data_IF_726312808418
#
_entry.id   IF_726312808418
#
_cell.length_a   1.000
_cell.length_b   1.000
_cell.length_c   1.000
_cell.angle_alpha   90.00
_cell.angle_beta   90.00
_cell.angle_gamma   90.00
#
_symmetry.space_group_name_H-M   'P 1'
#
loop_
_entity.id
_entity.type
_entity.pdbx_description
1 polymer ?
#
# COMPACT_ATOMS: atom_id res chain seq x y z
N UNK A 1 21.15 -7.43 -25.19
CA UNK A 1 20.32 -5.98 -25.34
C UNK A 1 19.34 -6.17 -24.49
N UNK A 2 19.79 -6.77 -23.59
CA UNK A 2 20.21 -5.53 -22.33
C UNK A 2 19.33 -5.52 -21.31
N UNK A 3 18.24 -5.26 -21.62
CA UNK A 3 16.86 -4.34 -21.03
C UNK A 3 17.00 -4.28 -19.06
N UNK A 4 16.75 -3.08 -18.52
CA UNK A 4 17.62 -2.21 -18.01
C UNK A 4 16.67 -2.85 -16.76
N UNK A 5 16.92 -3.40 -15.29
CA UNK A 5 16.65 -2.88 -14.12
C UNK A 5 17.71 -2.56 -13.46
N UNK A 6 18.45 -1.65 -14.39
CA UNK A 6 19.70 -1.10 -14.31
C UNK A 6 19.90 -0.59 -12.18
N UNK A 7 18.84 -0.17 -11.99
CA UNK A 7 19.24 0.88 -11.14
C UNK A 7 18.31 0.52 -9.32
N UNK A 8 17.90 -0.60 -9.37
CA UNK A 8 17.25 -1.42 -8.12
C UNK A 8 18.17 -1.96 -7.82
N UNK A 9 18.79 -1.39 -6.62
CA UNK A 9 19.97 -2.19 -5.65
C UNK A 9 19.32 -2.79 -4.73
N UNK A 10 18.66 -4.25 -4.92
CA UNK A 10 18.13 -5.39 -3.68
C UNK A 10 18.80 -5.31 -2.98
N UNK A 11 20.41 -5.24 -2.98
CA UNK A 11 21.08 -5.33 -1.68
C UNK A 11 20.99 -4.07 -0.85
N UNK A 12 21.08 -2.85 -0.71
CA UNK A 12 20.10 -1.94 -0.03
C UNK A 12 18.53 -1.96 0.45
N UNK A 13 17.99 -2.93 -0.06
CA UNK A 13 16.51 -3.06 0.49
C UNK A 13 16.29 -3.53 1.72
N UNK A 14 16.24 -2.25 2.31
CA UNK A 14 15.07 -3.06 3.89
C UNK A 14 13.92 -3.81 3.91
N UNK A 15 13.76 -4.67 5.04
CA UNK A 15 12.74 -5.62 5.34
C UNK A 15 12.43 -6.72 3.98
N UNK A 16 13.74 -7.26 3.68
CA UNK A 16 13.59 -8.29 2.62
C UNK A 16 14.12 -9.51 3.64
N UNK A 17 13.28 -10.92 3.37
CA UNK A 17 13.58 -12.23 4.14
C UNK A 17 14.85 -12.48 3.50
N UNK A 18 15.94 -13.27 4.25
CA UNK A 18 17.00 -13.84 3.89
C UNK A 18 16.40 -15.34 3.19
N UNK A 19 16.01 -15.50 2.10
CA UNK A 19 16.42 -16.76 1.34
C UNK A 19 17.32 -18.02 1.85
N UNK A 20 16.83 -18.98 1.89
CA UNK A 20 17.51 -20.27 2.14
C UNK A 20 18.36 -20.68 0.90
N UNK A 21 17.49 -20.80 0.08
CA UNK A 21 17.81 -21.34 -1.71
C UNK A 21 17.64 -20.30 -2.37
N UNK A 22 19.14 -20.12 -3.35
CA UNK A 22 18.93 -18.27 -3.73
C UNK A 22 18.56 -19.25 -4.95
N UNK A 23 18.81 -20.50 -5.87
CA UNK A 23 18.58 -21.25 -7.15
C UNK A 23 16.84 -21.44 -6.65
N UNK A 24 15.87 -21.64 -5.95
CA UNK A 24 14.60 -21.52 -5.82
C UNK A 24 13.87 -20.05 -5.85
N UNK A 25 14.76 -19.17 -5.61
CA UNK A 25 14.24 -17.79 -5.72
C UNK A 25 14.21 -17.15 -7.49
N UNK A 26 15.81 -17.69 -7.91
CA UNK A 26 15.63 -17.67 -9.33
C UNK A 26 13.98 -18.04 -10.45
N UNK A 27 14.45 -19.59 -9.80
CA UNK A 27 12.72 -19.94 -10.48
C UNK A 27 11.93 -19.51 -10.21
N UNK A 28 11.50 -19.19 -9.02
CA UNK A 28 10.17 -18.52 -8.22
C UNK A 28 10.05 -16.99 -9.30
N UNK A 29 10.91 -16.71 -9.20
CA UNK A 29 10.90 -14.97 -10.11
C UNK A 29 10.97 -15.51 -11.58
N UNK A 30 11.70 -15.94 -12.33
CA UNK A 30 11.19 -16.58 -13.55
C UNK A 30 9.84 -17.12 -14.01
N UNK A 31 9.24 -17.98 -13.01
CA UNK A 31 7.71 -18.06 -13.32
C UNK A 31 6.97 -16.79 -12.68
N UNK A 32 7.20 -16.05 -11.94
CA UNK A 32 6.24 -15.15 -11.90
C UNK A 32 6.74 -13.90 -12.74
N UNK A 33 7.61 -13.84 -13.63
CA UNK A 33 7.65 -13.15 -14.94
C UNK A 33 6.59 -13.41 -15.75
N UNK A 34 6.65 -15.05 -15.99
CA UNK A 34 5.53 -15.36 -17.54
C UNK A 34 4.10 -15.48 -16.85
N UNK A 35 4.04 -15.19 -15.78
CA UNK A 35 2.03 -15.13 -15.59
C UNK A 35 2.00 -14.06 -15.89
N UNK A 36 0.35 -14.33 -16.11
CA UNK A 36 -0.91 -13.45 -16.33
C UNK A 36 -0.25 -12.19 -15.14
N UNK A 37 -0.68 -10.64 -15.87
CA UNK A 37 -0.67 -9.97 -14.96
C UNK A 37 -2.18 -9.43 -14.36
N UNK A 38 -1.68 -9.46 -12.64
CA UNK A 38 -3.31 -8.92 -12.32
C UNK A 38 -3.97 -7.82 -12.50
N UNK A 39 -3.06 -6.67 -12.82
CA UNK A 39 -4.01 -5.77 -13.57
C UNK A 39 -3.45 -5.15 -15.13
N UNK A 40 -4.07 -4.54 -15.48
CA UNK A 40 -4.10 -3.94 -16.71
C UNK A 40 -3.22 -2.25 -16.78
N UNK A 41 -2.57 -2.01 -17.91
CA UNK A 41 -2.12 -0.20 -17.94
C UNK A 41 -4.17 0.28 -18.21
N UNK A 42 -4.53 -0.26 -18.81
CA UNK A 42 -5.74 0.61 -18.96
C UNK A 42 -6.81 0.90 -17.94
N UNK A 43 -6.83 -0.36 -17.24
CA UNK A 43 -7.14 0.03 -15.99
C UNK A 43 -6.21 0.89 -14.88
N UNK A 44 -4.83 0.61 -14.90
CA UNK A 44 -4.37 1.90 -13.77
C UNK A 44 -4.33 3.48 -14.26
N UNK A 45 -4.16 3.39 -15.43
CA UNK A 45 -4.84 4.78 -16.70
C UNK A 45 -5.92 5.52 -16.15
N UNK A 46 -7.24 5.06 -15.88
CA UNK A 46 -8.44 4.94 -15.48
C UNK A 46 -8.62 5.35 -13.96
N UNK A 47 -7.76 4.45 -13.29
CA UNK A 47 -7.22 5.02 -11.60
C UNK A 47 -6.72 6.31 -11.59
N UNK A 48 -5.88 6.39 -12.26
CA UNK A 48 -5.20 7.51 -12.26
C UNK A 48 -6.14 9.25 -12.76
N UNK A 49 -7.02 8.50 -13.66
CA UNK A 49 -7.70 9.85 -13.74
C UNK A 49 -8.89 10.09 -12.50
N UNK A 50 -9.23 9.26 -12.04
CA UNK A 50 -9.78 9.20 -10.87
C UNK A 50 -9.20 9.25 -9.16
N UNK A 51 -8.38 9.50 -9.64
CA UNK A 51 -7.00 10.30 -8.39
C UNK A 51 -6.68 11.42 -8.74
N UNK A 52 -6.83 11.88 -10.20
CA UNK A 52 -6.80 13.45 -10.31
C UNK A 52 -7.99 14.38 -9.77
N UNK A 53 -8.92 13.93 -9.71
CA UNK A 53 -9.79 14.41 -9.75
C UNK A 53 -9.91 14.49 -8.21
N UNK A 54 -9.76 13.77 -7.57
CA UNK A 54 -9.38 13.43 -5.62
C UNK A 54 -8.35 14.36 -5.47
N UNK A 55 -7.30 15.04 -6.19
CA UNK A 55 -6.26 15.50 -6.34
C UNK A 55 -6.99 17.24 -6.22
N UNK A 56 -8.05 17.49 -7.36
CA UNK A 56 -8.73 18.81 -7.54
C UNK A 56 -9.70 19.32 -6.48
N UNK A 57 -10.67 17.58 -5.93
CA UNK A 57 -11.19 17.83 -4.62
C UNK A 57 -12.39 17.49 -4.78
N UNK A 58 -12.55 17.07 -6.21
CA UNK A 58 -13.92 16.95 -6.77
C UNK A 58 -14.29 15.30 -6.38
N UNK A 59 -13.85 14.90 -5.90
CA UNK A 59 -13.54 13.38 -5.81
C UNK A 59 -13.23 12.55 -4.18
N UNK A 60 -13.36 12.20 -3.85
CA UNK A 60 -12.84 11.37 -2.26
C UNK A 60 -12.35 10.54 -2.43
N UNK A 61 -11.47 9.71 -1.86
CA UNK A 61 -10.59 7.95 -1.29
C UNK A 61 -11.30 7.66 0.21
N UNK A 62 -11.82 6.18 -0.23
CA UNK A 62 -12.31 5.29 1.01
C UNK A 62 -11.16 4.48 0.48
N UNK A 63 -10.02 4.15 1.64
CA UNK A 63 -8.88 2.69 1.36
C UNK A 63 -9.39 2.08 2.32
N UNK A 64 -9.70 0.85 2.31
CA UNK A 64 -9.75 -0.15 3.66
C UNK A 64 -9.33 -1.56 3.73
N UNK A 65 -9.33 -2.22 4.48
CA UNK A 65 -9.04 -4.07 4.51
C UNK A 65 -8.27 -4.21 5.56
N UNK A 66 -7.57 -5.51 5.18
CA UNK A 66 -7.00 -6.12 6.65
C UNK A 66 -5.04 -5.25 6.42
N UNK A 67 -4.63 -5.67 7.60
CA UNK A 67 -3.40 -5.19 7.96
C UNK A 67 -2.44 -5.92 7.46
N UNK A 68 -2.96 -7.52 7.26
CA UNK A 68 -2.12 -8.12 6.61
C UNK A 68 -2.78 -9.79 6.00
N UNK A 69 -3.20 -9.62 4.76
CA UNK A 69 -4.07 -10.84 4.35
C UNK A 69 -3.64 -12.02 4.29
N UNK A 70 -4.29 -13.26 4.90
CA UNK A 70 -4.73 -14.79 5.25
C UNK A 70 -4.84 -15.43 3.88
N UNK A 71 -4.50 -16.19 3.05
CA UNK A 71 -4.44 -17.12 2.05
C UNK A 71 -5.90 -17.71 2.42
N UNK A 72 -6.29 -17.76 3.71
CA UNK A 72 -7.01 -18.85 3.96
C UNK A 72 -8.74 -17.82 3.87
N UNK A 73 -8.35 -16.56 4.06
CA UNK A 73 -9.68 -15.45 4.56
C UNK A 73 -9.84 -14.96 2.91
N UNK A 74 -8.90 -15.37 1.35
CA UNK A 74 -9.43 -15.75 0.80
C UNK A 74 -10.86 -15.96 -0.44
N UNK A 75 -11.22 -17.03 0.10
CA UNK A 75 -12.65 -17.46 -0.50
C UNK A 75 -14.03 -16.34 -1.04
N UNK A 76 -14.34 -16.76 -1.60
CA UNK A 76 -15.57 -15.76 -2.57
C UNK A 76 -16.19 -15.10 -1.38
N UNK A 77 -16.61 -15.80 -0.25
CA UNK A 77 -17.67 -15.29 0.87
C UNK A 77 -16.53 -14.06 1.82
N UNK A 78 -15.38 -13.94 2.18
CA UNK A 78 -14.76 -13.43 2.76
C UNK A 78 -14.28 -12.07 1.87
N UNK A 79 -14.00 -12.48 0.28
CA UNK A 79 -13.62 -11.44 -0.25
C UNK A 79 -15.63 -10.40 -0.58
N UNK A 80 -16.65 -11.25 -0.60
CA UNK A 80 -17.93 -10.18 -0.79
C UNK A 80 -17.83 -9.53 0.69
N UNK A 81 -17.56 -10.15 2.10
CA UNK A 81 -18.25 -9.43 3.22
C UNK A 81 -17.18 -8.44 3.18
N UNK A 82 -15.57 -8.27 2.94
CA UNK A 82 -14.73 -7.06 2.41
C UNK A 82 -15.09 -6.12 1.60
N UNK A 83 -16.22 -6.49 0.05
CA UNK A 83 -16.29 -5.57 -0.29
C UNK A 83 -17.47 -5.15 0.11
N UNK A 84 -18.49 -5.72 0.55
CA UNK A 84 -19.90 -5.26 1.55
C UNK A 84 -19.64 -4.04 2.28
N UNK A 85 -18.43 -4.28 3.17
CA UNK A 85 -17.86 -3.41 4.40
C UNK A 85 -17.37 -1.80 3.53
N UNK A 86 -16.81 -2.17 2.11
CA UNK A 86 -15.81 -1.22 1.93
C UNK A 86 -17.43 -0.22 1.59
N UNK A 87 -18.00 -0.74 0.67
CA UNK A 87 -19.41 -0.18 -0.01
C UNK A 87 -19.90 0.40 0.81
N UNK A 88 -20.20 0.17 2.07
CA UNK A 88 -21.29 0.64 3.35
C UNK A 88 -20.18 1.62 3.70
N UNK A 89 -18.94 1.50 3.97
CA UNK A 89 -18.32 2.92 4.83
C UNK A 89 -18.10 3.94 3.31
N UNK A 90 -18.04 3.74 2.32
CA UNK A 90 -17.96 4.66 1.30
C UNK A 90 -19.69 4.78 1.36
N UNK A 91 -20.73 4.76 0.99
CA UNK A 91 -22.04 5.35 1.03
C UNK A 91 -22.09 6.86 2.30
N UNK A 92 -21.72 6.06 3.21
CA UNK A 92 -21.52 6.55 4.35
C UNK A 92 -21.14 8.23 4.42
N UNK A 93 -19.71 7.52 3.69
CA UNK A 93 -19.04 8.98 3.72
C UNK A 93 -19.52 9.59 2.17
N UNK A 94 -19.79 9.74 1.71
CA UNK A 94 -20.70 10.04 0.17
C UNK A 94 -21.88 10.72 1.02
N UNK A 95 -22.66 10.40 1.50
CA UNK A 95 -23.79 10.76 2.77
C UNK A 95 -23.72 12.26 3.39
N UNK A 96 -22.05 11.77 3.77
CA UNK A 96 -21.63 12.74 4.77
C UNK A 96 -21.16 14.05 4.30
N UNK A 97 -20.63 13.56 3.14
CA UNK A 97 -19.81 15.10 2.67
C UNK A 97 -20.51 15.11 1.08
N UNK A 98 -21.37 14.74 0.50
CA UNK A 98 -21.93 14.85 -0.95
C UNK A 98 -21.03 14.77 -1.83
N UNK A 99 -19.78 14.07 -1.78
CA UNK A 99 -18.80 13.81 -2.82
C UNK A 99 -18.70 12.56 -3.15
N UNK A 100 -18.63 12.01 -4.27
CA UNK A 100 -18.46 10.61 -5.06
C UNK A 100 -16.65 10.07 -3.94
N UNK A 101 -17.57 8.62 -3.70
CA UNK A 101 -15.46 8.36 -3.22
C UNK A 101 -15.14 7.05 -3.89
N UNK A 102 -14.35 7.02 -3.80
CA UNK A 102 -13.56 6.15 -4.62
C UNK A 102 -13.16 4.64 -3.78
N UNK A 103 -13.66 3.67 -4.33
CA UNK A 103 -13.22 2.73 -3.52
C UNK A 103 -12.16 1.99 -3.62
N UNK A 104 -11.37 1.83 -2.50
CA UNK A 104 -10.43 0.86 -2.71
C UNK A 104 -9.75 -0.10 -1.68
N UNK A 105 -9.55 -1.17 -2.35
CA UNK A 105 -9.10 -2.71 -1.37
C UNK A 105 -7.56 -2.69 -0.66
N UNK A 106 -7.36 -2.86 0.30
CA UNK A 106 -5.87 -3.34 1.06
C UNK A 106 -6.10 -4.58 0.75
N UNK A 107 -6.41 -5.10 -0.92
CA UNK A 107 -6.60 -6.76 -1.12
C UNK A 107 -5.82 -7.03 -2.19
N UNK A 108 -5.60 -8.34 -2.43
CA UNK A 108 -4.89 -9.17 -3.55
C UNK A 108 -3.41 -9.11 -3.72
N UNK A 109 -2.89 -8.52 -2.76
CA UNK A 109 -1.40 -8.72 -2.73
C UNK A 109 -0.98 -8.52 -1.28
N UNK A 110 -1.88 -7.81 -0.27
CA UNK A 110 -1.27 -7.53 1.43
C UNK A 110 -0.72 -8.56 2.16
N UNK A 111 -0.02 -9.53 1.57
CA UNK A 111 0.55 -10.48 2.34
C UNK A 111 2.15 -10.72 2.51
N UNK A 112 2.51 -9.72 3.01
CA UNK A 112 3.17 -8.98 3.24
C UNK A 112 4.03 -7.92 4.60
N UNK A 113 4.44 -7.57 5.55
CA UNK A 113 4.60 -7.12 6.45
C UNK A 113 6.23 -6.45 6.59
N UNK A 114 6.51 -4.96 6.95
CA UNK A 114 7.36 -5.20 7.41
C UNK A 114 7.47 -5.07 9.09
N UNK A 115 8.48 -5.60 9.72
CA UNK A 115 8.94 -6.10 11.01
C UNK A 115 9.96 -5.08 11.51
N UNK A 116 9.40 -4.47 12.71
CA UNK A 116 10.54 -3.37 13.47
C UNK A 116 11.79 -4.19 14.09
N UNK A 117 11.84 -5.93 14.51
CA UNK A 117 12.75 -7.11 14.50
C UNK A 117 12.48 -8.16 14.12
N UNK A 118 13.73 -8.96 13.39
CA UNK A 118 14.01 -10.10 12.89
C UNK A 118 13.65 -10.88 13.89
N UNK A 119 13.37 -10.84 14.67
CA UNK A 119 13.05 -12.18 16.10
C UNK A 119 12.02 -11.18 16.86
N UNK A 120 11.33 -12.33 17.22
CA UNK A 120 10.04 -12.10 18.47
C UNK A 120 10.06 -13.01 19.64
N UNK A 121 9.91 -12.75 20.47
CA UNK A 121 9.91 -13.39 22.03
C UNK A 121 8.23 -14.33 22.50
N UNK A 122 7.84 -15.38 22.75
CA UNK A 122 7.17 -15.98 22.62
C UNK A 122 7.10 -16.35 23.81
N UNK A 123 7.04 -16.44 24.88
CA UNK A 123 7.26 -16.85 26.04
C UNK A 123 8.27 -16.53 26.48
N UNK A 124 9.20 -17.43 26.58
CA UNK A 124 10.83 -17.89 27.05
C UNK A 124 12.01 -18.18 25.34
N UNK A 125 10.84 -18.92 24.47
CA UNK A 125 11.25 -18.54 23.16
C UNK A 125 11.72 -17.49 22.27
N UNK A 126 12.57 -17.59 21.44
CA UNK A 126 12.91 -16.22 20.06
C UNK A 126 13.17 -17.16 19.43
N UNK A 127 12.11 -16.58 18.32
CA UNK A 127 11.42 -17.26 16.72
C UNK A 127 11.60 -16.07 16.07
N UNK A 128 12.06 -16.19 14.64
CA UNK A 128 11.91 -15.58 13.43
C UNK A 128 10.76 -14.75 13.73
N UNK A 129 10.47 -13.91 13.76
CA UNK A 129 9.12 -13.16 12.97
C UNK A 129 8.54 -13.83 12.36
N UNK A 130 7.15 -13.25 12.13
CA UNK A 130 6.28 -14.05 11.07
C UNK A 130 6.58 -12.29 10.13
N UNK A 131 6.64 -12.80 8.79
CA UNK A 131 7.09 -11.55 7.75
C UNK A 131 5.32 -11.40 6.99
N UNK A 132 4.71 -11.99 6.83
CA UNK A 132 3.37 -12.04 6.35
C UNK A 132 3.12 -13.63 5.55
N UNK A 133 2.38 -14.05 4.89
CA UNK A 133 1.91 -15.74 4.41
C UNK A 133 3.11 -15.42 2.88
N UNK A 134 3.43 -14.53 2.70
CA UNK A 134 4.44 -14.61 1.36
C UNK A 134 5.69 -14.87 2.06
N UNK A 135 5.77 -14.88 2.63
CA UNK A 135 7.65 -15.07 3.21
C UNK A 135 7.58 -16.61 3.82
N UNK A 136 6.72 -16.46 5.28
CA UNK A 136 7.15 -17.46 6.20
C UNK A 136 5.64 -18.07 6.88
N UNK A 137 5.36 -18.87 7.67
CA UNK A 137 3.92 -18.86 8.40
C UNK A 137 4.00 -17.98 9.54
N UNK A 138 2.50 -18.27 9.99
CA UNK A 138 2.20 -17.40 11.33
C UNK A 138 2.53 -18.47 12.54
N UNK A 139 2.58 -19.78 12.50
CA UNK A 139 2.72 -20.39 13.48
C UNK A 139 4.13 -20.44 14.14
N UNK A 140 3.41 -20.46 15.59
CA UNK A 140 4.94 -20.29 16.30
C UNK A 140 6.01 -21.16 16.69
N UNK A 141 6.71 -21.93 15.31
CA UNK A 141 7.15 -23.12 15.32
C UNK A 141 8.91 -22.64 14.58
N UNK A 142 9.91 -22.85 14.50
CA UNK A 142 11.07 -22.44 13.56
C UNK A 142 11.10 -23.15 12.38
N UNK A 143 10.22 -24.11 12.13
CA UNK A 143 9.96 -24.61 10.71
C UNK A 143 8.97 -23.45 9.96
N UNK A 144 7.80 -23.15 10.63
CA UNK A 144 6.89 -22.31 10.03
C UNK A 144 7.22 -21.10 9.64
N UNK A 145 8.17 -20.46 10.66
CA UNK A 145 8.93 -19.15 10.67
C UNK A 145 10.11 -19.29 9.50
N UNK A 146 10.54 -20.43 8.70
CA UNK A 146 11.28 -19.95 8.22
C UNK A 146 10.76 -19.47 6.72
N UNK A 147 11.48 -18.52 5.67
CA UNK A 147 11.13 -18.06 4.81
C UNK A 147 11.42 -19.27 3.44
N UNK A 148 10.13 -19.23 3.14
CA UNK A 148 10.03 -19.89 1.73
C UNK A 148 9.57 -19.55 0.21
N UNK A 149 10.30 -19.34 -0.67
CA UNK A 149 9.91 -18.67 -1.62
C UNK A 149 8.64 -19.21 -3.04
N UNK A 150 8.73 -20.43 -2.29
CA UNK A 150 7.04 -20.98 -2.99
C UNK A 150 6.23 -19.92 -2.76
N UNK A 151 6.33 -19.29 -1.42
CA UNK A 151 4.86 -19.15 -1.28
C UNK A 151 4.90 -17.45 -1.65
N UNK A 152 5.46 -17.08 -2.65
CA UNK A 152 5.32 -16.27 -3.35
C UNK A 152 4.62 -15.99 -4.73
N UNK A 153 4.11 -17.87 -5.21
CA UNK A 153 3.31 -18.64 -6.30
C UNK A 153 2.33 -18.73 -5.33
N UNK A 154 2.30 -19.14 -4.29
CA UNK A 154 0.70 -19.59 -3.48
C UNK A 154 -0.22 -17.59 -3.37
N UNK A 155 0.93 -17.19 -3.09
CA UNK A 155 0.38 -15.51 -2.92
C UNK A 155 0.09 -15.19 -4.37
N UNK A 156 0.72 -15.00 -5.19
CA UNK A 156 0.17 -15.07 -6.55
C UNK A 156 -1.11 -15.33 -6.91
N UNK A 157 -1.38 -16.69 -6.54
CA UNK A 157 -2.54 -17.45 -7.03
C UNK A 157 -3.52 -17.34 -5.96
N UNK A 158 -3.46 -16.96 -4.74
CA UNK A 158 -4.59 -15.67 -4.32
C UNK A 158 -4.87 -14.97 -4.60
N UNK A 159 -4.06 -13.95 -4.77
CA UNK A 159 -4.70 -12.64 -5.67
C UNK A 159 -5.06 -12.74 -6.38
N UNK A 160 -5.02 -13.69 -7.78
CA UNK A 160 -5.58 -14.15 -9.29
C UNK A 160 -7.20 -14.09 -8.56
N UNK A 161 -7.25 -15.34 -7.47
CA UNK A 161 -8.98 -15.20 -6.88
C UNK A 161 -8.89 -14.20 -6.79
N UNK A 162 -8.71 -13.48 -6.05
CA UNK A 162 -9.66 -12.34 -5.69
C UNK A 162 -9.67 -11.09 -7.28
N UNK A 163 -8.77 -11.02 -7.57
CA UNK A 163 -8.92 -10.32 -8.26
C UNK A 163 -10.06 -10.83 -9.79
N UNK A 164 -9.87 -12.04 -9.82
CA UNK A 164 -11.44 -12.69 -10.64
C UNK A 164 -12.50 -12.47 -9.63
N UNK A 165 -12.56 -12.80 -8.60
CA UNK A 165 -14.04 -11.89 -7.48
C UNK A 165 -14.47 -11.01 -7.70
N UNK A 166 -13.81 -9.75 -7.71
CA UNK A 166 -13.78 -8.39 -8.06
C UNK A 166 -14.11 -8.10 -9.21
N UNK A 167 -13.87 -8.93 -10.26
CA UNK A 167 -14.44 -8.80 -11.62
C UNK A 167 -13.45 -8.06 -12.31
N UNK A 168 -12.18 -8.05 -11.94
CA UNK A 168 -11.03 -7.32 -12.79
C UNK A 168 -10.58 -8.29 -13.83
N UNK A 169 -10.77 -9.61 -13.42
CA UNK A 169 -10.13 -10.72 -14.21
C UNK A 169 -11.00 -11.61 -14.95
N UNK A 170 -11.54 -12.11 -16.02
CA UNK A 170 -12.00 -13.14 -16.91
C UNK A 170 -13.30 -12.49 -16.48
N UNK A 171 -14.06 -11.46 -16.30
CA UNK A 171 -15.23 -11.41 -16.43
C UNK A 171 -15.68 -9.90 -17.12
N UNK A 172 -16.83 -9.33 -17.73
CA UNK A 172 -17.54 -8.32 -18.18
C UNK A 172 -16.84 -7.16 -17.58
N UNK A 173 -16.23 -5.86 -17.81
CA UNK A 173 -16.22 -4.90 -16.73
C UNK A 173 -17.28 -4.71 -16.02
N UNK A 174 -16.97 -4.09 -14.49
CA UNK A 174 -18.25 -3.65 -13.88
C UNK A 174 -18.30 -2.45 -14.28
N UNK A 175 -19.23 -2.02 -14.57
CA UNK A 175 -19.71 -0.73 -15.17
C UNK A 175 -20.58 0.26 -14.35
N UNK A 176 -20.93 -0.43 -12.99
CA UNK A 176 -21.65 0.20 -12.23
C UNK A 176 -21.22 1.12 -11.43
N UNK A 177 -19.72 1.08 -11.43
CA UNK A 177 -18.87 2.06 -10.66
C UNK A 177 -18.99 1.63 -9.01
N UNK A 178 -19.24 0.15 -9.13
CA UNK A 178 -19.04 -0.69 -7.93
C UNK A 178 -17.24 -1.44 -7.38
N UNK A 179 -16.58 -0.84 -8.25
CA UNK A 179 -15.51 -1.86 -8.18
C UNK A 179 -14.42 -1.50 -7.51
N UNK A 180 -13.98 -2.56 -6.58
CA UNK A 180 -13.30 -1.72 -5.63
C UNK A 180 -11.78 -2.37 -6.31
N UNK A 181 -10.96 -1.08 -5.98
CA UNK A 181 -9.59 -0.90 -6.88
C UNK A 181 -8.61 -1.88 -5.60
N UNK A 182 -7.49 -2.52 -6.34
CA UNK A 182 -6.56 -3.04 -5.43
C UNK A 182 -5.66 -2.39 -4.94
N UNK A 183 -4.29 -2.45 -3.77
CA UNK A 183 -3.77 -1.70 -3.37
C UNK A 183 -2.61 -2.82 -2.33
N UNK A 184 -1.76 -2.69 -2.64
CA UNK A 184 -0.91 -3.01 -0.99
C UNK A 184 0.28 -2.54 -1.15
N UNK A 185 1.38 -2.50 0.33
CA UNK A 185 2.52 -2.28 0.16
C UNK A 185 3.42 -3.00 -0.78
N UNK A 186 4.12 -2.42 -1.72
CA UNK A 186 5.72 -3.13 -2.60
C UNK A 186 6.37 -2.96 -1.90
N UNK A 187 6.58 -4.72 -1.05
CA UNK A 187 7.28 -4.34 0.01
C UNK A 187 8.34 -5.73 -0.50
N UNK A 188 7.96 -6.67 -0.74
CA UNK A 188 8.83 -7.85 -1.14
C UNK A 188 9.39 -7.76 -2.66
N UNK A 189 10.42 -7.29 -2.59
CA UNK A 189 11.11 -7.07 -3.84
C UNK A 189 11.10 -8.13 -5.30
N UNK A 190 11.49 -9.35 -4.36
CA UNK A 190 11.85 -10.75 -5.22
C UNK A 190 9.91 -10.95 -6.17
N UNK A 191 9.28 -10.56 -5.22
CA UNK A 191 8.05 -10.80 -6.20
C UNK A 191 7.61 -9.16 -7.20
N UNK A 192 7.66 -8.10 -6.22
CA UNK A 192 6.96 -6.92 -7.26
C UNK A 192 7.64 -6.73 -8.65
N UNK A 193 9.10 -7.41 -8.49
CA UNK A 193 10.11 -6.84 -10.00
C UNK A 193 9.35 -8.11 -11.06
N UNK A 194 9.41 -9.10 -10.30
CA UNK A 194 9.04 -9.80 -10.88
C UNK A 194 7.75 -10.31 -12.05
N UNK A 195 6.74 -8.73 -10.91
CA UNK A 195 5.20 -8.35 -11.66
C UNK A 195 5.23 -7.34 -12.28
N UNK A 196 6.79 -7.04 -12.91
CA UNK A 196 6.86 -5.71 -13.62
C UNK A 196 6.50 -6.56 -15.11
N UNK A 197 5.73 -5.32 -15.76
CA UNK A 197 5.73 -5.62 -17.64
C UNK A 197 6.13 -4.26 -18.03
N UNK A 198 7.16 -4.65 -19.26
CA UNK A 198 7.14 -3.44 -20.24
C UNK A 198 6.06 -3.00 -20.87
N UNK A 199 5.97 -2.11 -21.23
CA UNK A 199 4.87 -1.43 -22.23
C UNK A 199 5.56 -0.78 -23.21
N UNK A 200 5.11 -0.02 -24.13
CA UNK A 200 5.46 0.63 -25.69
C UNK A 200 6.51 1.72 -25.03
N UNK A 201 6.90 1.88 -25.52
CA UNK A 201 7.77 3.74 -25.23
C UNK A 201 8.31 3.28 -23.77
N UNK A 202 8.84 1.94 -23.58
CA UNK A 202 9.85 2.10 -22.42
C UNK A 202 9.44 2.14 -20.85
N UNK A 203 7.73 1.97 -20.99
CA UNK A 203 6.92 2.53 -20.14
C UNK A 203 7.10 1.28 -18.95
N UNK A 204 6.96 1.15 -17.94
CA UNK A 204 6.55 -0.44 -16.94
C UNK A 204 5.47 -0.04 -16.26
N UNK A 205 4.83 -1.12 -16.45
CA UNK A 205 3.55 -1.72 -15.24
C UNK A 205 3.71 -2.07 -14.02
N UNK A 206 3.58 -1.64 -12.88
CA UNK A 206 3.58 -2.99 -11.31
C UNK A 206 2.36 -3.58 -11.58
N UNK A 207 2.47 -4.30 -12.19
CA UNK A 207 1.12 -5.69 -12.95
C UNK A 207 0.79 -6.42 -11.38
N UNK A 208 1.05 -6.06 -10.20
CA UNK A 208 0.69 -6.66 -9.22
C UNK A 208 -0.56 -6.53 -8.45
N UNK A 209 -0.83 -5.36 -8.74
CA UNK A 209 -1.65 -4.25 -8.34
C UNK A 209 -2.41 -2.73 -9.09
N UNK A 210 -3.41 -2.38 -8.81
CA UNK A 210 -3.73 -0.92 -9.13
C UNK A 210 -2.57 0.27 -8.39
N UNK A 211 -2.97 0.18 -7.48
CA UNK A 211 -2.26 1.18 -6.67
C UNK A 211 -1.77 0.44 -5.96
N UNK A 212 0.16 0.76 -5.62
CA UNK A 212 1.29 0.29 -4.85
C UNK A 212 1.24 1.31 -3.59
N UNK A 213 1.94 1.09 -2.87
CA UNK A 213 2.44 2.11 -1.67
C UNK A 213 4.11 1.72 -1.24
N UNK A 214 4.88 2.91 -0.78
CA UNK A 214 5.91 2.64 0.08
C UNK A 214 5.75 3.23 1.39
N UNK A 215 6.09 2.19 2.13
CA UNK A 215 6.14 1.96 3.42
C UNK A 215 6.61 3.25 4.38
N UNK A 216 6.39 3.65 5.49
CA UNK A 216 7.45 4.13 6.08
C UNK A 216 8.84 3.75 6.45
N UNK A 217 9.14 2.33 6.74
CA UNK A 217 10.72 2.16 6.57
C UNK A 217 11.33 1.49 5.65
N UNK A 218 10.56 1.71 4.67
CA UNK A 218 11.11 1.60 3.02
C UNK A 218 11.44 2.98 2.16
N UNK A 219 11.09 4.04 2.00
CA UNK A 219 10.49 5.33 2.13
C UNK A 219 12.14 5.92 1.45
N UNK A 220 13.61 5.59 1.98
CA UNK A 220 14.72 6.18 1.66
C UNK A 220 14.81 6.41 0.39
N UNK A 221 15.20 7.66 0.40
CA UNK A 221 15.19 8.68 -0.98
C UNK A 221 15.78 7.57 -2.20
N UNK A 222 17.10 6.79 -2.15
CA UNK A 222 17.87 6.10 -2.69
C UNK A 222 17.69 4.74 -2.30
N UNK A 223 16.56 4.44 -1.99
CA UNK A 223 16.28 2.85 -1.54
C UNK A 223 15.44 2.51 -3.00
N UNK A 224 15.17 0.98 -2.86
CA UNK A 224 15.17 0.44 -4.09
C UNK A 224 13.26 0.61 -3.86
N UNK A 225 12.94 0.79 -3.00
CA UNK A 225 10.87 0.60 -3.36
C UNK A 225 11.07 1.80 -3.84
N UNK A 226 11.56 3.21 -3.66
CA UNK A 226 11.37 4.73 -4.16
C UNK A 226 12.32 4.27 -5.64
N UNK A 227 12.86 3.65 -5.81
CA UNK A 227 13.43 3.55 -7.27
C UNK A 227 13.05 2.86 -8.61
N UNK A 228 12.48 1.50 -7.96
CA UNK A 228 11.21 0.94 -8.71
C UNK A 228 9.76 1.81 -8.48
N UNK A 229 8.92 2.14 -7.51
CA UNK A 229 7.78 2.61 -8.15
C UNK A 229 7.88 4.76 -8.58
N UNK A 230 9.01 4.81 -8.29
CA UNK A 230 9.38 6.26 -9.65
C UNK A 230 9.38 5.25 -10.92
N UNK A 231 10.02 4.25 -11.67
CA UNK A 231 9.76 4.14 -12.82
C UNK A 231 8.49 3.39 -13.31
N UNK A 232 6.97 3.48 -12.57
CA UNK A 232 6.26 2.51 -12.71
C UNK A 232 4.88 3.89 -13.52
N UNK A 233 4.62 2.81 -13.88
CA UNK A 233 2.97 3.94 -14.87
C UNK A 233 2.45 3.81 -13.47
N UNK A 234 2.16 3.52 -12.92
CA UNK A 234 0.77 3.32 -11.91
C UNK A 234 0.76 4.24 -10.69
N UNK A 235 -0.36 4.83 -10.39
CA UNK A 235 -0.02 5.77 -9.60
C UNK A 235 0.36 4.85 -8.57
N UNK A 236 1.13 6.00 -6.96
CA UNK A 236 2.12 5.49 -6.49
C UNK A 236 1.78 6.61 -5.50
N UNK A 237 1.92 5.56 -4.13
CA UNK A 237 1.52 6.30 -2.57
C UNK A 237 2.62 6.32 -1.25
N UNK A 238 3.06 6.93 -0.82
CA UNK A 238 4.20 6.94 0.18
C UNK A 238 3.69 7.18 1.29
N UNK A 239 3.98 6.18 2.55
CA UNK A 239 3.57 6.36 4.12
C UNK A 239 4.51 7.69 4.54
N UNK A 240 4.07 8.90 4.88
CA UNK A 240 4.42 9.84 5.60
C UNK A 240 4.48 9.57 7.23
N UNK A 241 5.09 9.55 7.90
CA UNK A 241 5.12 9.73 9.41
C UNK A 241 5.70 11.01 10.67
N UNK A 242 5.99 10.84 11.39
CA UNK A 242 5.95 12.50 12.30
C UNK A 242 7.57 12.84 11.96
N UNK A 243 8.26 11.51 11.31
CA UNK A 243 9.73 12.10 11.33
C UNK A 243 10.46 12.50 10.15
N UNK A 244 9.29 12.90 8.65
CA UNK A 244 9.45 13.05 7.99
C UNK A 244 9.53 15.05 7.82
N UNK A 245 10.52 15.02 7.25
CA UNK A 245 11.25 16.52 7.53
C UNK A 245 10.33 17.20 5.68
N UNK A 246 10.54 18.79 6.05
CA UNK A 246 10.19 19.53 4.50
C UNK A 246 10.71 19.12 3.38
N UNK A 247 12.25 19.18 3.75
CA UNK A 247 13.34 18.70 2.36
C UNK A 247 12.72 17.51 2.03
N UNK A 248 13.14 16.35 2.57
CA UNK A 248 12.54 14.99 2.47
C UNK A 248 11.78 15.13 1.77
N UNK A 249 10.38 15.58 2.44
CA UNK A 249 9.24 15.10 1.58
C UNK A 249 8.98 15.71 -0.28
N UNK A 250 9.93 16.91 -0.37
CA UNK A 250 9.92 17.66 -1.17
C UNK A 250 10.69 16.71 -2.70
N UNK A 251 11.79 16.46 -1.91
CA UNK A 251 12.59 15.01 -2.85
C UNK A 251 12.16 13.86 -2.59
N UNK A 252 11.24 13.40 -2.34
CA UNK A 252 10.54 12.42 -2.61
C UNK A 252 9.17 12.75 -3.54
N UNK A 253 8.86 13.84 -3.73
CA UNK A 253 7.54 14.04 -4.32
C UNK A 253 8.63 14.57 -5.72
N UNK A 254 9.41 15.18 -6.08
CA UNK A 254 10.14 15.17 -7.32
C UNK A 254 10.97 13.78 -7.86
N UNK A 255 11.11 12.54 -6.88
CA UNK A 255 11.56 11.50 -7.49
C UNK A 255 10.38 10.33 -7.89
N UNK A 256 9.17 10.66 -7.23
CA UNK A 256 8.17 9.70 -7.28
C UNK A 256 6.66 10.43 -8.56
N UNK A 257 6.92 12.00 -8.24
CA UNK A 257 6.13 13.03 -9.10
C UNK A 257 6.98 13.45 -10.02
N UNK A 258 7.63 13.34 -10.80
CA UNK A 258 8.49 14.43 -11.70
C UNK A 258 7.76 15.50 -12.52
N UNK A 259 6.99 14.76 -13.07
CA UNK A 259 6.26 15.89 -14.11
C UNK A 259 5.13 16.45 -13.32
N UNK A 260 4.81 16.45 -11.75
CA UNK A 260 3.81 16.85 -11.28
C UNK A 260 2.74 16.90 -11.79
N UNK A 261 2.27 15.38 -11.86
CA UNK A 261 1.21 15.22 -12.49
C UNK A 261 0.03 14.99 -11.38
N UNK A 262 -1.38 15.18 -12.02
CA UNK A 262 -2.74 15.58 -10.71
C UNK A 262 -2.63 13.57 -11.19
N UNK A 263 -3.48 13.04 -9.57
CA UNK A 263 -3.13 11.51 -9.57
C UNK A 263 -2.23 10.63 -9.61
N UNK A 264 -0.89 11.53 -9.67
CA UNK A 264 0.41 10.64 -9.73
C UNK A 264 0.78 9.80 -8.12
N UNK A 265 0.98 10.38 -7.39
CA UNK A 265 1.40 10.71 -6.26
C UNK A 265 0.35 11.08 -5.12
N UNK A 266 0.56 10.51 -3.94
CA UNK A 266 -0.31 10.25 -2.58
C UNK A 266 0.44 9.87 -1.38
N UNK A 267 0.25 10.79 -0.75
CA UNK A 267 1.07 10.82 0.98
C UNK A 267 -0.07 10.61 1.64
N UNK A 268 0.34 9.57 2.15
CA UNK A 268 -0.49 8.69 3.11
C UNK A 268 0.02 9.59 4.74
N UNK A 269 -0.20 10.16 4.98
CA UNK A 269 -0.18 10.55 6.64
C UNK A 269 -0.65 9.85 7.66
N UNK A 270 0.50 9.34 8.45
CA UNK A 270 0.54 8.76 9.87
C UNK A 270 0.83 9.37 10.90
N UNK A 271 1.07 10.18 11.35
CA UNK A 271 1.16 11.33 12.40
C UNK A 271 0.89 10.94 14.26
N UNK A 272 -0.43 10.20 14.33
CA UNK A 272 -0.89 10.50 15.34
C UNK A 272 -1.65 11.24 15.64
N UNK A 273 -2.94 11.25 16.71
CA UNK A 273 -4.10 12.51 16.81
C UNK A 273 -2.89 13.88 17.55
N UNK A 274 -1.60 13.47 18.44
CA UNK A 274 -1.26 14.45 19.47
C UNK A 274 -0.19 15.14 18.78
N UNK A 275 -0.28 14.78 17.78
CA UNK A 275 1.20 15.21 16.43
C UNK A 275 0.86 15.82 15.26
N UNK A 276 -0.32 14.99 14.42
CA UNK A 276 -0.60 16.41 13.56
C UNK A 276 -0.89 16.95 13.35
N UNK A 277 -1.34 18.17 13.86
CA UNK A 277 -1.80 19.53 14.09
C UNK A 277 -0.77 20.45 13.89
N UNK A 278 0.63 19.89 14.42
CA UNK A 278 1.88 20.61 14.45
C UNK A 278 2.96 20.39 13.32
N UNK A 279 3.00 18.79 13.43
CA UNK A 279 3.76 18.45 12.25
C UNK A 279 3.32 18.72 10.62
N UNK A 280 2.26 18.37 10.48
CA UNK A 280 2.10 18.35 9.56
C UNK A 280 1.94 19.76 8.22
N UNK A 281 1.28 20.81 9.13
CA UNK A 281 1.25 21.80 8.11
C UNK A 281 2.88 22.24 7.27
N UNK A 282 3.90 22.64 8.56
CA UNK A 282 5.33 22.52 7.26
C UNK A 282 5.09 21.64 6.21
N UNK A 283 4.82 20.63 6.01
CA UNK A 283 4.92 19.20 5.29
C UNK A 283 4.19 19.91 3.86
N UNK A 284 3.07 20.05 4.57
CA UNK A 284 1.92 20.62 3.49
C UNK A 284 2.24 22.03 2.55
N UNK A 285 3.26 23.10 3.05
CA UNK A 285 3.25 24.16 2.98
C UNK A 285 4.78 23.84 1.93
N UNK A 286 5.81 22.65 2.39
CA UNK A 286 7.12 22.64 1.14
C UNK A 286 6.20 21.56 0.02
N UNK A 287 5.46 20.78 0.54
CA UNK A 287 4.56 20.08 -1.32
C UNK A 287 3.98 21.22 -2.41
N UNK A 288 3.22 22.15 -1.69
CA UNK A 288 2.78 23.26 -2.34
C UNK A 288 3.41 24.30 -3.12
N UNK A 289 4.56 24.34 -2.36
CA UNK A 289 5.73 25.48 -2.89
C UNK A 289 6.67 24.80 -4.01
N UNK A 290 6.82 23.45 -3.84
CA UNK A 290 7.64 22.99 -4.81
C UNK A 290 6.44 22.11 -6.22
N UNK A 291 5.13 23.09 -6.02
CA UNK A 291 3.98 23.06 -6.92
C UNK A 291 3.66 21.11 -7.21
N UNK A 292 3.49 20.15 -6.42
CA UNK A 292 3.27 18.55 -6.63
C UNK A 292 1.80 18.52 -6.14
N UNK A 293 0.44 17.93 -7.23
CA UNK A 293 -0.54 17.63 -7.65
C UNK A 293 -0.79 16.71 -6.64
N UNK A 294 -0.37 16.52 -5.13
CA UNK A 294 -0.56 15.46 -4.42
C UNK A 294 -1.66 15.22 -3.93
N UNK A 295 -2.34 14.24 -3.94
CA UNK A 295 -3.83 13.56 -3.01
C UNK A 295 -3.13 13.38 -1.74
N UNK A 296 -3.79 14.09 -0.97
CA UNK A 296 -3.42 13.57 0.61
C UNK A 296 -4.19 13.09 1.17
N UNK A 297 -3.72 11.64 1.85
CA UNK A 297 -4.41 10.83 2.57
C UNK A 297 -4.31 10.61 4.04
N UNK A 298 -5.01 10.40 5.42
CA UNK A 298 -5.03 10.06 6.54
C UNK A 298 -4.83 8.14 6.93
N UNK A 299 -3.56 7.99 7.36
CA UNK A 299 -3.89 6.82 8.19
C UNK A 299 -4.22 6.99 9.42
N UNK A 300 -5.43 6.93 9.69
CA UNK A 300 -5.17 7.26 11.79
C UNK A 300 -5.00 6.41 12.54
N UNK A 301 -4.66 5.14 11.90
CA UNK A 301 -4.84 4.04 12.64
C UNK A 301 -2.78 3.27 13.42
N UNK A 302 -2.02 4.13 12.23
CA UNK A 302 -0.88 3.58 12.73
C UNK A 302 0.04 4.47 13.33
N UNK A 303 -0.66 5.58 13.89
CA UNK A 303 -0.01 6.68 14.64
C UNK A 303 -0.22 6.46 15.57
N UNK A 304 -1.67 5.82 16.25
CA UNK A 304 -2.49 5.63 17.50
C UNK A 304 -2.09 4.28 17.82
N UNK A 305 -1.21 3.91 17.65
CA UNK A 305 -1.12 2.40 18.25
C UNK A 305 -0.47 2.45 19.77
N UNK A 306 -1.31 1.56 20.71
CA UNK A 306 -0.79 1.37 22.19
C UNK A 306 -0.67 0.20 22.28
N UNK A 307 0.20 -0.29 23.51
CA UNK A 307 0.26 -1.78 23.59
C UNK A 307 0.03 -1.85 25.37
N UNK A 308 -0.88 -2.78 25.77
CA UNK A 308 -1.33 -3.04 27.08
C UNK A 308 -0.17 -4.27 27.49
N UNK A 309 -0.66 -4.43 28.62
CA UNK A 309 0.86 -4.73 29.64
C UNK A 309 0.95 -6.46 29.13
N UNK A 310 0.03 -6.61 28.68
CA UNK A 310 0.26 -8.35 27.94
C UNK A 310 0.72 -7.98 26.57
N UNK A 311 1.23 -7.05 25.83
CA UNK A 311 1.36 -6.80 24.20
C UNK A 311 0.60 -6.78 23.57
N UNK A 312 -0.46 -6.57 23.64
CA UNK A 312 -1.91 -6.90 22.74
C UNK A 312 -1.81 -5.40 22.36
N UNK A 313 -2.22 -5.09 21.14
CA UNK A 313 -1.54 -3.70 20.77
C UNK A 313 -3.39 -2.78 20.32
N UNK A 314 -3.84 -2.15 20.25
CA UNK A 314 -5.13 -1.12 20.62
C UNK A 314 -4.59 -0.06 20.25
N UNK A 315 -6.23 0.70 19.89
CA UNK A 315 -6.62 1.40 19.49
C UNK A 315 -7.74 2.54 19.52
N UNK A 316 -7.68 3.48 20.38
CA UNK A 316 -8.94 4.11 20.77
C UNK A 316 -9.26 4.96 19.12
N UNK A 317 -10.60 4.72 19.60
CA UNK A 317 -11.75 5.23 18.28
C UNK A 317 -11.57 6.79 18.82
N UNK A 318 -11.14 7.14 19.72
CA UNK A 318 -11.39 8.94 20.06
C UNK A 318 -9.80 9.40 19.41
N UNK A 319 -8.50 8.63 19.81
CA UNK A 319 -7.36 9.25 19.18
C UNK A 319 -7.52 9.42 18.07
N UNK A 320 -8.44 8.00 16.94
CA UNK A 320 -8.54 8.01 15.52
C UNK A 320 -9.37 9.32 14.86
N UNK A 321 -10.12 9.36 15.63
CA UNK A 321 -11.17 10.75 15.13
C UNK A 321 -10.57 11.49 15.34
N UNK A 322 -10.05 12.04 16.40
CA UNK A 322 -8.90 13.32 16.55
C UNK A 322 -7.58 13.50 15.74
N UNK A 323 -6.86 12.64 15.09
CA UNK A 323 -5.82 12.84 14.36
C UNK A 323 -6.64 12.93 12.75
N UNK A 324 -8.16 12.11 12.20
CA UNK A 324 -8.62 12.48 11.18
C UNK A 324 -9.42 14.28 11.21
N UNK A 325 -9.55 14.73 12.28
CA UNK A 325 -10.24 16.37 12.59
C UNK A 325 -8.97 17.28 12.18
N UNK A 326 -7.89 16.63 12.91
CA UNK A 326 -6.53 17.69 12.93
C UNK A 326 -6.07 17.43 11.35
N UNK A 327 -5.99 16.04 10.94
CA UNK A 327 -5.24 16.35 9.59
C UNK A 327 -6.08 17.31 8.14
N UNK A 328 -7.66 16.74 8.66
CA UNK A 328 -8.45 17.85 7.61
C UNK A 328 -8.26 19.08 7.84
N UNK A 329 -8.32 19.82 9.37
CA UNK A 329 -8.42 20.98 9.51
C UNK A 329 -6.68 21.83 8.54
N UNK A 330 -6.06 21.21 9.12
CA UNK A 330 -4.52 21.79 8.95
C UNK A 330 -4.82 21.63 7.03
N UNK A 331 -5.16 20.61 6.06
CA UNK A 331 -5.14 20.99 4.76
C UNK A 331 -6.67 22.10 4.50
N UNK A 332 -7.53 21.99 4.98
CA UNK A 332 -8.40 23.13 4.61
C UNK A 332 -8.06 24.59 5.35
N UNK A 333 -7.16 24.95 6.41
CA UNK A 333 -6.27 26.10 6.69
C UNK A 333 -5.53 26.66 5.61
N UNK A 334 -4.40 25.82 4.80
CA UNK A 334 -3.75 25.38 3.81
C UNK A 334 -4.55 25.63 2.27
N UNK A 335 -5.74 25.61 1.95
CA UNK A 335 -6.34 25.68 1.03
C UNK A 335 -6.06 24.57 0.22
N UNK A 336 -6.31 23.04 0.37
CA UNK A 336 -5.32 21.97 -0.22
C UNK A 336 -6.56 20.92 0.33
N UNK A 337 -6.92 20.23 -1.03
CA UNK A 337 -8.00 19.23 -0.76
C UNK A 337 -7.66 18.63 -0.17
N UNK A 338 -7.90 17.66 0.90
CA UNK A 338 -8.29 16.52 1.83
C UNK A 338 -8.69 15.20 0.57
N UNK A 339 -7.94 14.57 0.96
CA UNK A 339 -8.25 13.52 -0.44
C UNK A 339 -8.89 12.32 -0.05
N UNK A 340 -8.92 12.00 0.92
CA UNK A 340 -9.68 10.64 1.91
C UNK A 340 -8.52 10.06 3.33
N UNK A 341 -8.98 8.82 3.58
CA UNK A 341 -8.90 8.12 4.75
C UNK A 341 -8.57 6.65 4.23
N UNK A 342 -7.78 6.11 5.20
CA UNK A 342 -7.48 5.05 5.20
C UNK A 342 -7.51 4.09 6.52
N UNK A 343 -8.37 3.12 6.27
CA UNK A 343 -9.06 1.94 7.71
C UNK A 343 -8.67 0.73 7.55
N UNK A 344 -8.32 -0.28 8.45
CA UNK A 344 -7.95 -1.14 8.97
C UNK A 344 -8.79 -2.14 9.86
N UNK A 345 -9.07 -3.12 9.57
CA UNK A 345 -9.27 -4.40 10.20
C UNK A 345 -8.55 -4.95 10.96
N UNK A 346 -8.25 -4.88 12.26
CA UNK A 346 -7.38 -5.70 13.08
C UNK A 346 -6.77 -7.22 12.61
N UNK A 347 -5.94 -7.69 12.55
CA UNK A 347 -5.73 -9.34 12.51
C UNK A 347 -6.80 -9.83 12.90
N UNK A 348 -7.50 -11.09 12.45
CA UNK A 348 -8.67 -12.10 13.40
C UNK A 348 -7.36 -13.01 14.00
N UNK A 349 -7.28 -12.95 15.27
CA UNK A 349 -6.63 -13.89 16.15
C UNK A 349 -6.08 -15.35 15.80
#
# INVERSE_FOLDING_TARGET
MGNILVDIDRAKARHQPEWNNPAQVELVRAILSSVTPLVTAAQVEDLRSHLARVATGEMQVLKAGDCAEDPAECTAGHIRSKTELIGLLAQNLETATGKRTLRVGRIAGQFSKPRSSRFEKLGDAELPSFFGHMINGPEPTHESRRPDPLRMLTGYMAAREIMTQLGWVGSVPRTDGSAVWTSHEALLLDYEISMLRELDGGRRLLSSTHWPWIGERTRQLDGPHVALLAQVINPVACKVGPSMTPGEIAELCDRLDPEREPGRLSLIVRMGADLVADRLPRLVEAVKSAGHPVVWLTDPMHGNTESAADGTKYRLVGNVAREVRGFRRVLDLAGVPAGGSIWRRPPTT
#
